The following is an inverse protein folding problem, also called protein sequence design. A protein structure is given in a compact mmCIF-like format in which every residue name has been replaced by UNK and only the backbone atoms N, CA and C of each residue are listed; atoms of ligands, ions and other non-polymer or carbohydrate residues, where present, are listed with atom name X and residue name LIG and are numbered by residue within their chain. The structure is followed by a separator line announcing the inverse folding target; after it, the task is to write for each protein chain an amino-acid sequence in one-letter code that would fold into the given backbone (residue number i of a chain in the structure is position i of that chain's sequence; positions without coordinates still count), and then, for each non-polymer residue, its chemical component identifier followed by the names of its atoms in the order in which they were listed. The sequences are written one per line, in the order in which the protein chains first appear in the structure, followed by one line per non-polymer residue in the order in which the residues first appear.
data_IF_007406350850
#
_entry.id   IF_007406350850
#
_cell.length_a   1.000
_cell.length_b   1.000
_cell.length_c   1.000
_cell.angle_alpha   90.00
_cell.angle_beta   90.00
_cell.angle_gamma   90.00
#
_symmetry.space_group_name_H-M   'P 1'
#
loop_
_entity.id
_entity.type
_entity.pdbx_description
1 polymer ?
#
# COMPACT_ATOMS: atom_id res chain seq x y z
N UNK A 1 -7.78 -48.57 -13.58
CA UNK A 1 -6.71 -48.90 -12.63
C UNK A 1 -5.47 -48.50 -12.86
N UNK A 2 -4.18 -48.56 -13.39
CA UNK A 2 -3.05 -48.24 -13.41
C UNK A 2 -3.21 -46.55 -14.09
N UNK A 3 -3.86 -46.49 -15.26
CA UNK A 3 -3.85 -45.38 -15.91
C UNK A 3 -4.60 -44.30 -14.94
N UNK A 4 -5.39 -44.46 -14.47
CA UNK A 4 -6.54 -44.01 -13.23
C UNK A 4 -5.51 -43.50 -12.02
N UNK A 5 -4.98 -44.11 -11.65
CA UNK A 5 -3.86 -44.08 -10.06
C UNK A 5 -2.74 -43.17 -10.32
N UNK A 6 -2.52 -43.21 -12.02
CA UNK A 6 -0.96 -42.01 -12.65
C UNK A 6 -1.76 -40.63 -12.77
N UNK A 7 -3.37 -40.41 -13.59
CA UNK A 7 -3.39 -39.44 -13.46
C UNK A 7 -3.75 -38.71 -12.06
N UNK A 8 -4.60 -39.76 -10.57
CA UNK A 8 -4.54 -39.61 -9.64
C UNK A 8 -3.16 -38.90 -8.56
N UNK A 9 -2.23 -39.36 -8.91
CA UNK A 9 -0.71 -39.32 -8.59
C UNK A 9 -0.31 -37.93 -8.99
N UNK A 10 -0.79 -37.62 -10.66
CA UNK A 10 -0.13 -35.95 -11.42
C UNK A 10 -1.15 -34.67 -10.32
N UNK A 11 -2.54 -35.85 -9.98
CA UNK A 11 -3.42 -34.47 -9.71
C UNK A 11 -3.35 -34.09 -8.34
N UNK A 12 -2.83 -34.83 -7.09
CA UNK A 12 -2.05 -34.53 -6.19
C UNK A 12 -0.93 -33.88 -5.99
N UNK A 13 -0.11 -34.33 -6.69
CA UNK A 13 1.30 -33.60 -7.10
C UNK A 13 1.19 -32.00 -7.20
N UNK A 14 0.36 -32.02 -8.54
CA UNK A 14 -0.24 -30.77 -9.12
C UNK A 14 -0.45 -29.86 -7.56
N UNK A 15 -1.88 -30.24 -6.99
CA UNK A 15 -2.33 -29.65 -5.94
C UNK A 15 -1.36 -29.07 -5.10
N UNK A 16 0.05 -30.36 -4.60
CA UNK A 16 0.46 -29.40 -3.62
C UNK A 16 1.91 -28.79 -3.85
N UNK A 17 1.72 -28.85 -5.43
CA UNK A 17 3.14 -27.58 -5.80
C UNK A 17 2.21 -26.34 -5.57
N UNK A 18 0.80 -26.24 -5.86
CA UNK A 18 0.28 -25.52 -5.94
C UNK A 18 -0.05 -24.57 -4.33
N UNK A 19 -0.15 -25.51 -3.46
CA UNK A 19 -0.03 -25.33 -2.23
C UNK A 19 1.32 -24.65 -1.63
N UNK A 20 2.35 -25.36 -2.24
CA UNK A 20 3.25 -24.76 -1.75
C UNK A 20 3.98 -23.64 -2.43
N UNK A 21 3.73 -23.41 -3.85
CA UNK A 21 3.92 -22.06 -4.88
C UNK A 21 3.17 -21.00 -4.50
N UNK A 22 1.82 -21.01 -3.99
CA UNK A 22 0.91 -19.98 -3.93
C UNK A 22 1.67 -19.17 -2.57
N UNK A 23 2.18 -19.95 -1.90
CA UNK A 23 2.59 -19.56 -0.26
C UNK A 23 4.15 -18.74 -0.56
N UNK A 24 4.48 -19.21 -1.90
CA UNK A 24 5.83 -18.34 -1.63
C UNK A 24 5.74 -17.17 -3.24
N UNK A 25 4.78 -17.18 -3.50
CA UNK A 25 4.85 -16.38 -4.87
C UNK A 25 3.76 -14.88 -4.09
N UNK A 26 3.23 -15.01 -3.19
CA UNK A 26 2.74 -14.05 -2.13
C UNK A 26 4.13 -13.32 -1.41
N UNK A 27 4.67 -13.98 -0.54
CA UNK A 27 5.61 -13.58 -0.36
C UNK A 27 6.90 -12.53 -1.07
N UNK A 28 7.00 -13.43 -2.70
CA UNK A 28 7.74 -12.35 -3.04
C UNK A 28 7.05 -11.21 -3.62
N UNK A 29 6.32 -11.49 -4.06
CA UNK A 29 5.16 -10.32 -5.09
C UNK A 29 4.75 -9.63 -3.92
N UNK A 30 4.65 -9.71 -3.00
CA UNK A 30 4.49 -8.68 -1.83
C UNK A 30 5.61 -7.62 -1.57
N UNK A 31 7.23 -8.83 -1.04
CA UNK A 31 8.14 -7.02 -1.40
C UNK A 31 8.20 -6.39 -2.28
N UNK A 32 8.45 -7.14 -3.28
CA UNK A 32 8.25 -6.50 -4.67
C UNK A 32 10.13 -6.20 -5.04
N UNK A 33 11.06 -7.15 -4.64
CA UNK A 33 12.57 -6.20 -4.91
C UNK A 33 12.78 -6.56 -5.99
N UNK A 34 14.03 -5.68 -6.91
CA UNK A 34 14.04 -5.44 -7.70
C UNK A 34 14.57 -7.07 -8.36
N UNK A 35 14.81 -8.28 -7.61
CA UNK A 35 15.10 -9.46 -7.98
C UNK A 35 13.81 -10.32 -7.84
N UNK A 36 13.07 -9.96 -8.07
CA UNK A 36 11.54 -10.49 -8.23
C UNK A 36 11.76 -11.44 -8.86
N UNK A 37 11.29 -11.42 -9.85
CA UNK A 37 12.03 -12.23 -11.06
C UNK A 37 12.24 -13.51 -11.13
N UNK A 38 13.51 -13.32 -10.68
CA UNK A 38 14.65 -14.25 -10.38
C UNK A 38 14.27 -15.30 -9.68
N UNK A 39 13.63 -14.21 -7.73
CA UNK A 39 13.19 -15.48 -6.83
C UNK A 39 11.68 -16.13 -7.34
N UNK A 40 11.10 -15.21 -8.24
CA UNK A 40 9.87 -16.49 -8.42
C UNK A 40 10.22 -17.26 -9.43
N UNK A 41 11.35 -17.45 -10.13
CA UNK A 41 11.68 -19.08 -11.25
C UNK A 41 12.38 -19.67 -10.60
N UNK A 42 12.98 -19.32 -9.20
CA UNK A 42 13.59 -20.11 -8.65
C UNK A 42 12.89 -21.21 -7.67
N UNK A 43 11.31 -20.27 -6.99
CA UNK A 43 10.55 -20.31 -6.69
C UNK A 43 9.65 -21.56 -7.26
N UNK A 44 9.29 -20.88 -8.52
CA UNK A 44 8.52 -22.82 -9.29
C UNK A 44 9.80 -23.44 -9.82
N UNK A 45 10.76 -23.21 -9.74
CA UNK A 45 11.98 -24.18 -10.43
C UNK A 45 11.74 -25.74 -9.33
N UNK A 46 12.18 -25.02 -7.81
CA UNK A 46 11.94 -25.97 -6.43
C UNK A 46 11.11 -26.61 -6.49
N UNK A 47 9.91 -25.92 -7.00
CA UNK A 47 8.26 -26.58 -6.73
C UNK A 47 8.23 -27.61 -7.61
N UNK A 48 8.52 -27.46 -8.73
CA UNK A 48 8.43 -28.34 -9.97
C UNK A 48 9.13 -29.41 -9.23
N UNK A 49 10.60 -29.28 -9.19
CA UNK A 49 11.53 -30.51 -8.75
C UNK A 49 11.06 -31.25 -7.74
N UNK A 50 10.37 -30.99 -6.43
CA UNK A 50 10.00 -30.85 -5.37
C UNK A 50 8.55 -32.01 -5.79
N UNK A 51 7.53 -31.71 -6.69
CA UNK A 51 6.53 -32.60 -7.08
C UNK A 51 7.15 -33.29 -8.15
N UNK A 52 7.87 -33.51 -8.99
CA UNK A 52 8.57 -34.42 -9.61
C UNK A 52 9.04 -35.55 -8.83
N UNK A 53 10.39 -35.22 -8.21
CA UNK A 53 10.33 -36.17 -6.75
C UNK A 53 9.32 -36.71 -6.17
N UNK A 54 8.04 -36.56 -5.82
CA UNK A 54 7.62 -36.72 -5.52
C UNK A 54 6.59 -38.00 -6.07
N UNK A 55 6.08 -37.37 -7.29
CA UNK A 55 5.72 -37.97 -8.45
C UNK A 55 6.70 -39.04 -8.56
N UNK A 56 7.50 -39.10 -8.76
CA UNK A 56 9.05 -40.24 -9.29
C UNK A 56 9.04 -41.17 -8.42
N UNK A 57 9.15 -40.92 -6.82
CA UNK A 57 8.83 -42.13 -6.02
C UNK A 57 7.47 -42.35 -5.75
N UNK A 58 6.16 -42.14 -6.01
CA UNK A 58 5.15 -42.74 -6.03
C UNK A 58 4.76 -43.42 -7.23
N UNK A 59 5.46 -43.59 -8.35
CA UNK A 59 5.54 -43.67 -9.70
C UNK A 59 6.55 -45.25 -9.86
N UNK A 60 7.56 -45.07 -9.14
CA UNK A 60 8.51 -46.32 -8.96
C UNK A 60 7.75 -47.38 -8.31
N UNK A 61 6.88 -46.90 -7.01
CA UNK A 61 6.27 -48.13 -6.52
C UNK A 61 4.84 -48.63 -7.15
N UNK A 62 5.11 -48.45 -8.40
CA UNK A 62 3.96 -49.14 -9.42
C UNK A 62 4.52 -49.61 -10.67
N UNK A 63 6.10 -49.61 -10.78
CA UNK A 63 6.87 -49.81 -11.72
C UNK A 63 6.74 -48.97 -13.20
N UNK A 64 6.74 -47.56 -13.07
CA UNK A 64 5.97 -47.31 -14.69
C UNK A 64 7.07 -45.47 -14.22
N UNK A 65 8.34 -46.02 -14.17
CA UNK A 65 9.45 -45.07 -14.55
C UNK A 65 9.62 -44.63 -16.12
N UNK A 66 9.42 -45.51 -17.47
CA UNK A 66 9.75 -45.12 -18.09
C UNK A 66 8.73 -44.37 -19.47
N UNK A 67 7.83 -43.40 -19.19
CA UNK A 67 7.31 -42.47 -19.84
C UNK A 67 6.88 -41.20 -18.79
N UNK A 68 7.54 -40.44 -18.53
CA UNK A 68 7.29 -38.98 -17.40
C UNK A 68 7.82 -38.00 -18.20
N UNK A 69 7.86 -37.81 -19.30
CA UNK A 69 8.51 -36.65 -20.24
C UNK A 69 6.91 -35.72 -20.62
N UNK A 70 6.01 -36.33 -20.41
CA UNK A 70 4.71 -36.03 -21.15
C UNK A 70 4.33 -35.32 -19.72
N UNK A 71 4.42 -36.28 -18.32
CA UNK A 71 3.86 -35.51 -17.34
C UNK A 71 4.78 -33.99 -16.55
N UNK A 72 5.96 -34.27 -16.83
CA UNK A 72 7.01 -33.18 -16.42
C UNK A 72 6.72 -31.84 -17.21
N UNK A 73 6.71 -31.93 -18.51
CA UNK A 73 5.73 -30.98 -19.85
C UNK A 73 4.52 -30.29 -18.60
N UNK A 74 3.73 -31.42 -18.32
CA UNK A 74 2.25 -30.91 -18.10
C UNK A 74 2.42 -30.25 -16.52
N UNK A 75 3.51 -30.90 -15.53
CA UNK A 75 3.52 -30.35 -14.20
C UNK A 75 4.27 -28.98 -14.98
N UNK A 76 5.36 -28.31 -15.61
CA UNK A 76 5.80 -27.12 -15.93
C UNK A 76 4.71 -26.48 -16.41
N UNK A 77 4.03 -26.72 -17.35
CA UNK A 77 2.81 -26.10 -18.08
C UNK A 77 1.82 -25.26 -16.90
N UNK A 78 1.88 -26.69 -16.16
CA UNK A 78 0.77 -26.16 -14.97
C UNK A 78 1.51 -24.98 -13.49
N UNK A 79 2.58 -25.27 -13.82
CA UNK A 79 3.30 -24.23 -12.64
C UNK A 79 3.41 -22.67 -13.18
N UNK A 80 3.22 -22.95 -14.67
CA UNK A 80 3.49 -21.50 -15.41
C UNK A 80 2.49 -20.84 -15.59
N UNK A 81 1.37 -21.67 -15.57
CA UNK A 81 -0.05 -20.95 -15.86
C UNK A 81 -0.13 -20.42 -13.93
N UNK A 82 -0.38 -21.47 -13.08
CA UNK A 82 -0.18 -21.00 -11.76
C UNK A 82 0.59 -19.76 -11.34
N UNK A 83 1.64 -19.21 -11.67
CA UNK A 83 2.62 -18.30 -11.78
C UNK A 83 1.65 -17.06 -12.48
N UNK A 84 1.61 -17.27 -13.73
CA UNK A 84 0.70 -15.87 -14.41
C UNK A 84 -0.39 -15.83 -14.00
N UNK A 85 -2.10 -17.02 -13.39
CA UNK A 85 -3.12 -16.73 -12.95
C UNK A 85 -2.38 -15.94 -11.69
N UNK A 86 -1.37 -16.14 -10.88
CA UNK A 86 -1.14 -15.23 -9.52
C UNK A 86 -0.89 -14.04 -9.58
N UNK A 87 -0.09 -13.98 -10.60
CA UNK A 87 0.77 -12.70 -10.49
C UNK A 87 -0.43 -11.81 -11.58
N UNK A 88 -1.26 -12.26 -12.09
CA UNK A 88 -2.36 -11.60 -12.86
C UNK A 88 -3.17 -11.07 -11.66
N UNK A 89 -3.97 -12.00 -11.25
CA UNK A 89 -4.55 -11.17 -10.44
C UNK A 89 -4.24 -10.84 -8.79
N UNK A 90 -2.93 -10.45 -8.92
CA UNK A 90 -2.10 -9.26 -7.99
C UNK A 90 -1.89 -8.23 -8.53
N UNK A 91 -1.63 -7.79 -10.00
CA UNK A 91 -1.47 -7.15 -10.72
C UNK A 91 -3.12 -6.32 -10.50
N UNK A 92 -4.07 -7.06 -10.72
CA UNK A 92 -5.39 -6.34 -10.59
C UNK A 92 -5.41 -4.92 -9.89
N UNK A 93 -6.35 -4.16 -10.80
CA UNK A 93 -5.71 -2.62 -10.45
C UNK A 93 -6.05 -2.02 -9.24
N UNK A 94 -6.59 -2.75 -8.10
CA UNK A 94 -7.59 -2.02 -6.84
C UNK A 94 -6.24 -2.45 -5.89
N UNK A 95 -5.64 -3.85 -6.09
CA UNK A 95 -4.70 -4.11 -5.23
C UNK A 95 -2.85 -3.81 -5.69
N UNK A 96 -2.88 -3.63 -6.93
CA UNK A 96 -1.64 -3.09 -7.47
C UNK A 96 -1.27 -1.69 -7.07
N UNK A 97 -2.51 -1.12 -7.14
CA UNK A 97 -2.59 0.79 -6.44
C UNK A 97 -1.96 1.02 -5.22
N UNK A 98 -2.57 -0.01 -4.07
CA UNK A 98 -2.11 -0.62 -2.54
C UNK A 98 -0.81 -0.98 -2.64
N UNK A 99 -0.21 -1.40 -3.04
CA UNK A 99 1.19 -2.14 -3.17
C UNK A 99 2.19 -1.11 -3.73
N UNK A 100 1.22 0.06 -4.83
CA UNK A 100 2.64 0.72 -5.04
C UNK A 100 2.78 1.88 -4.37
N UNK A 101 1.35 2.51 -3.45
CA UNK A 101 1.21 3.27 -2.20
C UNK A 101 1.91 2.45 -1.28
N UNK A 102 2.07 1.41 -0.44
CA UNK A 102 3.04 0.73 0.40
C UNK A 102 4.53 1.30 0.18
N UNK A 103 4.93 1.23 -0.85
CA UNK A 103 6.60 0.94 -1.44
C UNK A 103 6.60 2.30 -1.11
N UNK A 104 5.45 3.10 -1.50
CA UNK A 104 6.14 5.10 -1.23
C UNK A 104 6.31 4.93 -0.08
N UNK A 105 5.43 4.60 0.64
CA UNK A 105 5.19 5.03 2.33
C UNK A 105 6.26 4.08 2.85
N UNK A 106 6.19 3.55 2.86
CA UNK A 106 8.00 2.72 3.32
C UNK A 106 8.97 3.46 2.79
N UNK A 107 9.23 4.54 1.73
CA UNK A 107 10.21 4.41 1.45
C UNK A 107 10.57 6.44 1.82
N UNK A 108 9.08 7.06 1.81
CA UNK A 108 8.91 8.18 2.68
C UNK A 108 8.44 8.50 3.79
N UNK A 109 7.87 7.63 4.69
CA UNK A 109 7.52 7.50 5.89
C UNK A 109 7.93 6.68 6.66
N UNK A 110 8.85 5.65 6.70
CA UNK A 110 9.78 4.60 7.19
C UNK A 110 8.66 3.98 7.90
N UNK A 111 7.57 3.27 7.30
CA UNK A 111 6.07 2.67 7.99
C UNK A 111 6.03 3.46 9.19
N UNK A 112 6.30 4.73 9.79
CA UNK A 112 5.26 5.29 10.93
C UNK A 112 5.53 6.79 10.08
N UNK A 113 4.39 7.33 11.33
CA UNK A 113 4.43 8.71 11.02
C UNK A 113 5.67 9.22 11.56
N UNK A 114 6.73 10.15 9.64
CA UNK A 114 7.53 10.81 10.31
C UNK A 114 7.35 12.14 10.85
N UNK A 115 8.15 12.46 11.69
CA UNK A 115 8.14 13.91 12.22
C UNK A 115 9.10 14.69 11.20
N UNK A 116 8.84 15.56 10.47
CA UNK A 116 9.75 16.37 9.75
C UNK A 116 10.35 17.32 10.06
N UNK A 117 11.77 17.38 9.81
CA UNK A 117 12.54 18.08 10.75
C UNK A 117 13.03 19.49 10.02
N UNK A 118 13.35 20.80 10.07
CA UNK A 118 13.74 22.00 9.86
C UNK A 118 14.62 21.59 8.15
N UNK A 119 15.34 20.46 8.59
CA UNK A 119 16.81 20.27 7.94
C UNK A 119 16.40 19.07 6.99
N UNK A 120 15.12 18.90 6.94
CA UNK A 120 14.82 17.30 5.93
C UNK A 120 14.34 18.32 4.84
N UNK A 121 14.56 17.64 3.55
CA UNK A 121 14.03 17.63 2.30
C UNK A 121 12.79 16.94 2.00
N UNK A 122 11.94 17.38 2.17
CA UNK A 122 10.56 16.29 2.18
C UNK A 122 10.18 16.27 0.13
N UNK A 123 11.01 17.23 -0.50
CA UNK A 123 10.74 17.03 -1.85
C UNK A 123 11.48 16.13 -2.36
N UNK A 124 12.55 16.54 -2.21
CA UNK A 124 13.52 15.10 -2.74
C UNK A 124 13.29 13.67 -2.29
N UNK A 125 12.99 13.35 -0.93
CA UNK A 125 12.56 12.20 -0.17
C UNK A 125 11.33 12.08 -0.71
N UNK A 126 9.82 12.51 -1.37
CA UNK A 126 9.15 12.60 -2.06
C UNK A 126 9.40 11.77 -3.48
N UNK A 127 10.48 12.77 -4.23
CA UNK A 127 10.68 12.06 -5.44
C UNK A 127 11.39 10.59 -5.54
N UNK A 128 12.59 10.39 -4.46
CA UNK A 128 12.85 9.18 -4.22
C UNK A 128 12.07 7.77 -3.73
N UNK A 129 10.92 8.38 -3.26
CA UNK A 129 10.09 7.16 -2.66
C UNK A 129 8.97 6.95 -3.94
N UNK A 130 8.49 8.24 -4.86
CA UNK A 130 7.59 8.09 -5.52
C UNK A 130 8.09 7.33 -6.99
N UNK A 131 9.39 7.50 -7.47
CA UNK A 131 10.23 6.63 -8.06
C UNK A 131 10.23 5.00 -7.90
N UNK A 132 10.91 5.15 -6.34
CA UNK A 132 10.57 3.56 -6.01
C UNK A 132 9.11 2.68 -6.27
N UNK A 133 7.83 3.66 -5.76
CA UNK A 133 6.51 2.96 -6.67
C UNK A 133 6.32 3.07 -8.07
N UNK A 134 7.39 3.70 -8.73
CA UNK A 134 7.57 3.97 -10.48
C UNK A 134 7.78 2.62 -10.78
N UNK A 135 9.23 2.74 -10.22
CA UNK A 135 10.31 1.40 -10.43
C UNK A 135 9.36 0.17 -10.57
N UNK A 136 8.72 0.44 -9.35
CA UNK A 136 7.70 -1.41 -8.92
C UNK A 136 6.77 -1.49 -10.26
N UNK A 137 6.20 -0.48 -10.86
CA UNK A 137 5.25 -0.28 -12.13
C UNK A 137 5.64 -0.89 -13.35
N UNK A 138 6.81 -0.34 -13.35
CA UNK A 138 7.89 -1.05 -14.52
C UNK A 138 8.55 -2.00 -14.46
N UNK A 139 8.77 -2.52 -12.87
CA UNK A 139 9.09 -3.92 -12.93
C UNK A 139 8.19 -5.42 -13.13
N UNK A 140 6.93 -4.80 -13.52
CA UNK A 140 5.43 -5.16 -13.45
C UNK A 140 5.21 -5.19 -15.05
N UNK A 141 5.70 -4.18 -15.86
CA UNK A 141 5.22 -4.03 -16.89
C UNK A 141 5.84 -5.26 -18.38
N UNK A 142 7.17 -5.51 -18.25
CA UNK A 142 7.81 -6.34 -18.65
C UNK A 142 7.88 -7.84 -18.02
N UNK A 143 6.56 -8.61 -18.55
CA UNK A 143 7.52 -10.37 -18.40
C UNK A 143 8.89 -10.65 -18.15
N UNK A 144 9.23 -11.20 -17.56
CA UNK A 144 10.45 -11.40 -17.14
C UNK A 144 10.43 -13.30 -16.59
N UNK A 145 9.60 -13.23 -16.56
CA UNK A 145 9.46 -14.87 -16.07
C UNK A 145 10.25 -16.55 -16.99
N UNK A 146 10.61 -16.09 -17.96
CA UNK A 146 11.55 -16.70 -19.02
C UNK A 146 12.81 -16.20 -19.67
N UNK A 147 13.76 -16.88 -19.34
CA UNK A 147 15.57 -16.26 -19.72
C UNK A 147 14.89 -16.77 -21.43
N UNK A 148 15.90 -15.27 -21.89
CA UNK A 148 15.88 -15.62 -23.74
C UNK A 148 16.11 -16.91 -24.05
N UNK A 149 16.94 -18.09 -23.65
CA UNK A 149 17.38 -19.04 -23.79
C UNK A 149 16.53 -20.11 -23.31
N UNK A 150 15.78 -20.08 -23.00
CA UNK A 150 14.38 -21.13 -22.22
C UNK A 150 13.33 -21.32 -23.73
N UNK A 151 12.99 -22.23 -23.66
CA UNK A 151 11.96 -23.00 -24.96
C UNK A 151 10.67 -22.82 -24.59
N UNK A 152 10.07 -21.39 -24.61
CA UNK A 152 8.31 -21.25 -23.92
C UNK A 152 7.49 -22.38 -24.87
N UNK A 153 6.52 -22.81 -23.74
CA UNK A 153 5.64 -23.78 -24.15
C UNK A 153 4.57 -23.20 -25.30
N UNK A 154 4.63 -24.25 -26.43
CA UNK A 154 3.79 -23.73 -27.19
C UNK A 154 2.22 -23.00 -27.27
N UNK A 155 1.97 -22.05 -27.83
CA UNK A 155 0.57 -21.55 -27.24
C UNK A 155 0.85 -20.41 -25.79
N UNK A 156 1.84 -20.03 -25.42
CA UNK A 156 2.13 -18.78 -24.28
C UNK A 156 2.59 -18.03 -25.16
N UNK A 157 1.79 -17.08 -25.17
CA UNK A 157 1.82 -15.61 -25.51
C UNK A 157 2.34 -14.68 -24.35
N UNK A 158 2.97 -14.08 -24.84
CA UNK A 158 3.73 -13.13 -23.38
C UNK A 158 2.64 -12.34 -23.54
N UNK A 159 1.51 -12.08 -22.68
CA UNK A 159 0.46 -10.86 -22.55
C UNK A 159 1.61 -10.58 -21.22
N UNK A 160 1.70 -8.62 -21.32
CA UNK A 160 2.04 -7.75 -20.80
C UNK A 160 1.32 -8.02 -19.57
N UNK A 161 1.52 -8.04 -17.98
CA UNK A 161 0.69 -8.55 -16.89
C UNK A 161 -0.21 -7.07 -16.94
N UNK A 162 0.57 -5.66 -17.29
CA UNK A 162 -0.29 -4.23 -17.55
C UNK A 162 -0.45 -3.87 -18.73
N UNK A 163 -1.25 -4.01 -19.84
CA UNK A 163 -0.85 -3.08 -20.82
C UNK A 163 -0.96 -1.63 -20.54
N UNK A 164 0.02 -1.02 -21.30
CA UNK A 164 0.35 0.26 -21.44
C UNK A 164 -0.66 1.61 -21.09
N UNK A 165 -1.42 1.63 -21.65
CA UNK A 165 -2.92 1.97 -21.29
C UNK A 165 -3.22 2.08 -19.94
N UNK A 166 -3.39 0.78 -19.26
CA UNK A 166 -3.77 0.55 -17.95
C UNK A 166 -2.65 0.89 -17.16
N UNK A 167 -1.51 0.99 -17.03
CA UNK A 167 -0.35 1.58 -16.95
C UNK A 167 -0.34 3.22 -16.23
N UNK A 168 -0.82 3.67 -17.65
CA UNK A 168 -0.89 4.96 -17.37
C UNK A 168 -1.76 5.70 -16.55
N UNK A 169 -3.25 5.03 -16.53
CA UNK A 169 -4.17 5.34 -15.53
C UNK A 169 -3.57 4.82 -14.13
N UNK A 170 -2.67 3.58 -13.91
CA UNK A 170 -2.05 3.48 -12.46
C UNK A 170 -1.42 4.73 -11.94
N UNK A 171 -0.86 5.13 -12.97
CA UNK A 171 0.08 6.18 -12.68
C UNK A 171 -0.32 6.95 -12.44
N UNK A 172 -1.70 7.60 -12.77
CA UNK A 172 -2.49 8.98 -12.61
C UNK A 172 -3.31 8.83 -11.54
N UNK A 173 -3.51 7.62 -11.44
CA UNK A 173 -4.01 7.30 -10.07
C UNK A 173 -3.24 7.77 -8.75
N UNK A 174 -2.15 6.84 -8.68
CA UNK A 174 -1.14 7.30 -8.08
C UNK A 174 -0.46 8.23 -7.88
N UNK A 175 -0.24 9.42 -8.51
CA UNK A 175 0.08 10.39 -8.30
C UNK A 175 -1.08 11.16 -8.12
N UNK A 176 -2.59 11.22 -7.72
CA UNK A 176 -3.31 11.76 -6.89
C UNK A 176 -3.54 11.47 -5.35
N UNK A 177 -3.23 9.88 -5.18
CA UNK A 177 -2.85 9.74 -3.74
C UNK A 177 -1.93 10.13 -3.32
N UNK A 178 -0.48 10.52 -3.78
CA UNK A 178 0.70 10.94 -3.64
C UNK A 178 0.71 12.78 -3.03
N UNK A 179 -0.31 13.19 -4.15
CA UNK A 179 -0.41 14.71 -3.64
C UNK A 179 -0.76 15.24 -2.47
N UNK A 180 -1.71 14.96 -1.40
CA UNK A 180 -2.02 14.91 -0.24
C UNK A 180 -0.72 14.69 0.84
N UNK A 181 0.25 13.60 0.58
CA UNK A 181 1.09 12.99 1.50
C UNK A 181 2.44 13.62 1.44
N UNK A 182 2.39 14.86 0.09
CA UNK A 182 3.71 16.05 0.02
C UNK A 182 2.99 17.19 1.20
N UNK A 183 1.93 17.74 0.35
CA UNK A 183 1.42 18.90 1.27
C UNK A 183 0.73 18.41 2.83
N UNK A 184 1.20 17.52 3.46
CA UNK A 184 0.86 16.93 5.25
C UNK A 184 2.65 16.91 4.98
N UNK A 185 3.26 16.68 4.70
CA UNK A 185 4.90 16.60 4.96
C UNK A 185 4.91 17.97 5.25
N UNK A 186 4.59 19.17 4.12
CA UNK A 186 5.21 20.49 3.95
C UNK A 186 4.70 21.09 5.14
N UNK A 187 3.18 21.17 5.25
CA UNK A 187 2.77 21.61 6.67
C UNK A 187 3.64 20.93 7.61
N UNK A 188 3.46 19.82 8.07
CA UNK A 188 4.17 19.00 8.97
C UNK A 188 5.97 19.75 9.28
N UNK A 189 6.52 19.91 8.44
CA UNK A 189 7.49 20.51 8.67
C UNK A 189 7.24 22.14 9.10
N UNK A 190 6.80 23.12 7.94
CA UNK A 190 6.24 24.50 8.71
C UNK A 190 5.51 24.52 10.27
N UNK A 191 4.53 23.53 10.58
CA UNK A 191 4.24 23.30 11.46
C UNK A 191 5.87 23.45 12.68
N UNK A 192 6.11 22.45 12.58
CA UNK A 192 7.68 22.04 13.74
C UNK A 192 8.58 22.80 13.62
N UNK A 193 8.66 23.83 12.46
CA UNK A 193 9.48 25.29 12.38
C UNK A 193 8.89 26.26 13.73
N UNK A 194 7.87 26.47 13.70
CA UNK A 194 6.86 27.82 14.10
C UNK A 194 6.64 28.01 15.75
N UNK A 195 6.58 26.64 16.49
CA UNK A 195 5.85 26.85 17.53
C UNK A 195 6.33 26.75 18.82
N UNK A 196 7.43 26.40 19.28
CA UNK A 196 7.66 25.92 20.27
C UNK A 196 8.88 27.25 20.99
N UNK A 197 10.32 26.86 20.26
CA UNK A 197 11.47 27.68 21.03
C UNK A 197 11.85 28.97 20.50
N UNK A 198 10.94 29.45 19.39
CA UNK A 198 11.79 30.95 19.27
C UNK A 198 10.84 31.82 20.42
N UNK A 199 9.46 31.72 20.31
CA UNK A 199 8.85 32.42 20.70
C UNK A 199 9.50 31.95 22.43
N UNK A 200 9.25 31.32 23.27
CA UNK A 200 9.58 30.81 24.45
C UNK A 200 11.12 30.99 24.46
N UNK A 201 12.13 31.19 23.44
CA UNK A 201 13.35 31.67 23.88
C UNK A 201 13.57 33.25 24.17
N UNK A 202 12.62 33.92 23.04
CA UNK A 202 11.92 35.39 22.91
C UNK A 202 11.76 36.31 23.71
N UNK A 203 10.85 35.62 25.12
CA UNK A 203 9.62 35.42 26.04
C UNK A 203 11.10 35.63 27.33
N UNK A 204 11.94 34.61 27.29
CA UNK A 204 12.68 34.57 28.17
C UNK A 204 13.81 35.64 27.92
N UNK A 205 14.22 36.19 26.65
CA UNK A 205 14.95 36.93 26.58
C UNK A 205 14.66 38.63 26.96
N UNK A 206 13.28 38.82 26.76
CA UNK A 206 12.46 40.27 26.82
C UNK A 206 12.55 40.16 28.02
N UNK A 207 12.02 38.94 29.48
CA UNK A 207 11.65 39.07 30.72
C UNK A 207 12.85 39.19 30.84
N UNK A 208 14.06 39.11 30.79
CA UNK A 208 15.48 39.19 31.04
C UNK A 208 16.13 38.03 32.33
N UNK A 209 16.95 38.26 32.23
CA UNK A 209 17.55 37.72 33.43
C UNK A 209 17.40 38.54 34.84
N UNK A 210 17.44 39.37 35.08
CA UNK A 210 17.29 40.11 36.15
C UNK A 210 15.71 39.79 36.70
N UNK A 211 14.41 39.98 35.99
CA UNK A 211 13.27 39.01 36.30
C UNK A 211 12.67 38.37 36.64
N UNK A 212 13.75 37.25 35.76
CA UNK A 212 13.69 35.78 35.73
C UNK A 212 14.15 35.50 37.32
N UNK A 213 15.06 36.23 37.91
CA UNK A 213 15.84 36.01 38.98
C UNK A 213 14.86 36.57 40.02
N UNK A 214 14.80 37.63 40.14
CA UNK A 214 13.35 38.43 40.58
C UNK A 214 12.56 37.16 41.11
N UNK A 215 11.81 36.85 40.23
CA UNK A 215 10.74 35.88 39.95
C UNK A 215 10.84 34.70 40.89
N UNK A 216 11.83 34.46 40.78
CA UNK A 216 12.71 32.80 41.40
C UNK A 216 13.03 33.55 42.98
N UNK A 217 13.52 34.65 43.39
CA UNK A 217 13.65 34.50 45.10
C UNK A 217 12.39 34.88 45.53
N UNK A 218 11.33 35.33 45.25
CA UNK A 218 10.00 35.73 45.57
C UNK A 218 8.89 34.27 44.93
N UNK A 219 8.56 34.11 46.28
CA UNK A 219 8.17 32.54 46.57
C UNK A 219 6.35 33.17 46.54
N UNK A 220 6.09 34.01 46.75
CA UNK A 220 4.30 34.11 46.59
C UNK A 220 4.66 34.42 44.88
N UNK A 221 5.00 34.82 44.22
CA UNK A 221 4.95 35.28 42.73
C UNK A 221 5.61 34.11 41.70
N UNK A 222 6.58 33.14 42.05
CA UNK A 222 6.69 32.07 41.18
C UNK A 222 5.68 31.23 41.64
N UNK A 223 4.81 31.19 43.10
CA UNK A 223 3.71 30.33 42.90
C UNK A 223 2.60 30.31 42.11
N UNK A 224 1.89 31.89 42.36
CA UNK A 224 1.12 32.39 41.60
C UNK A 224 1.68 32.00 39.78
N UNK A 225 2.83 32.59 39.19
CA UNK A 225 2.95 31.91 37.71
C UNK A 225 2.91 30.64 37.80
N UNK A 226 3.66 29.67 38.39
CA UNK A 226 2.95 28.28 38.36
C UNK A 226 1.73 28.03 38.56
N UNK A 227 0.79 28.40 38.85
CA UNK A 227 -0.48 27.95 39.13
C UNK A 227 -1.25 28.23 37.94
N UNK A 228 -0.69 29.89 37.23
CA UNK A 228 -1.47 29.64 35.87
C UNK A 228 -0.95 28.97 34.99
N UNK A 229 0.65 28.89 34.78
CA UNK A 229 0.98 28.02 33.76
C UNK A 229 0.29 26.53 33.39
N UNK A 230 0.13 26.25 35.25
CA UNK A 230 -0.69 24.83 34.81
C UNK A 230 -1.90 24.67 34.94
N UNK A 231 -2.76 26.28 34.71
CA UNK A 231 -4.11 26.68 33.86
C UNK A 231 -4.13 26.44 32.72
N UNK A 232 -2.67 27.15 32.32
CA UNK A 232 -2.51 27.21 30.79
C UNK A 232 -2.66 25.98 30.42
N UNK A 233 -1.92 25.32 30.93
CA UNK A 233 -1.00 23.83 30.10
C UNK A 233 -2.56 23.09 30.74
N UNK A 234 -3.17 22.93 31.52
CA UNK A 234 -4.35 22.50 32.06
C UNK A 234 -5.28 22.81 30.58
N UNK A 235 -5.31 23.86 30.37
CA UNK A 235 -6.25 24.21 29.04
C UNK A 235 -5.70 23.32 27.75
N UNK A 236 -4.52 23.79 27.24
CA UNK A 236 -3.70 23.14 26.26
C UNK A 236 -4.20 21.97 26.05
N UNK A 237 -4.27 20.71 27.11
CA UNK A 237 -3.94 19.69 27.31
C UNK A 237 -5.56 19.38 27.21
N UNK A 238 -6.45 20.09 27.65
CA UNK A 238 -8.10 19.75 27.52
C UNK A 238 -8.56 20.24 25.76
N UNK A 239 -7.84 20.87 25.12
CA UNK A 239 -8.12 21.10 23.48
C UNK A 239 -7.63 19.78 23.08
N UNK A 240 -5.90 19.38 23.07
CA UNK A 240 -6.21 18.59 22.52
C UNK A 240 -6.45 17.30 22.68
N UNK A 241 -7.12 16.71 23.65
CA UNK A 241 -7.70 15.83 24.44
C UNK A 241 -9.12 15.89 23.95
N UNK A 242 -9.69 16.96 23.44
CA UNK A 242 -10.46 17.47 23.03
C UNK A 242 -11.14 16.93 21.38
N UNK A 243 -9.59 17.29 20.70
CA UNK A 243 -9.42 16.72 19.57
C UNK A 243 -9.47 15.08 19.27
N UNK A 244 -9.08 14.48 20.02
CA UNK A 244 -8.61 13.08 20.80
C UNK A 244 -10.49 12.63 20.94
N UNK A 245 -10.95 13.15 21.29
CA UNK A 245 -12.50 12.71 21.41
C UNK A 245 -12.89 12.28 20.04
N UNK A 246 -13.18 13.25 18.81
CA UNK A 246 -13.49 13.98 18.01
C UNK A 246 -12.87 12.39 16.86
N UNK A 247 -11.68 12.19 17.06
CA UNK A 247 -10.76 11.43 16.46
C UNK A 247 -11.32 10.12 16.62
N UNK A 248 -11.74 9.55 18.41
CA UNK A 248 -12.14 8.15 18.23
C UNK A 248 -13.54 7.91 18.27
N UNK A 249 -14.33 9.20 18.08
CA UNK A 249 -15.37 9.08 17.70
C UNK A 249 -15.79 8.86 15.65
N UNK A 250 -14.65 9.20 15.03
CA UNK A 250 -14.34 9.18 13.55
C UNK A 250 -13.77 7.50 13.40
N UNK A 251 -13.50 7.18 14.48
CA UNK A 251 -12.85 5.93 14.96
C UNK A 251 -13.95 4.82 15.30
N UNK A 252 -15.03 5.13 15.63
CA UNK A 252 -15.82 4.30 16.14
C UNK A 252 -16.09 3.53 17.25
N UNK A 253 -14.79 4.14 18.28
CA UNK A 253 -15.21 3.83 19.62
C UNK A 253 -15.44 4.50 20.77
N UNK A 254 -16.81 4.06 20.99
CA UNK A 254 -17.52 5.03 21.62
C UNK A 254 -16.77 4.47 22.90
N UNK A 255 -16.27 5.71 23.72
CA UNK A 255 -15.26 5.56 25.08
C UNK A 255 -16.29 6.13 26.20
N UNK A 256 -17.19 5.25 27.24
CA UNK A 256 -17.87 5.62 27.92
C UNK A 256 -17.61 6.46 28.93
N UNK A 257 -17.51 8.17 28.72
CA UNK A 257 -17.23 9.36 29.30
C UNK A 257 -16.68 10.86 29.09
N UNK A 258 -16.81 9.87 27.42
CA UNK A 258 -16.30 11.65 26.99
C UNK A 258 -17.24 12.22 26.55
N UNK A 259 -18.97 12.09 26.65
CA UNK A 259 -20.01 12.58 26.50
C UNK A 259 -20.13 13.94 27.76
N UNK A 260 -19.75 13.33 28.69
CA UNK A 260 -19.82 14.31 30.21
C UNK A 260 -19.05 15.21 29.91
N UNK A 261 -17.60 15.25 29.66
CA UNK A 261 -16.66 16.72 29.59
C UNK A 261 -16.78 17.17 28.26
N UNK A 262 -17.91 17.22 26.93
CA UNK A 262 -18.00 18.01 26.14
C UNK A 262 -19.11 19.01 26.49
N UNK A 263 -20.06 19.10 27.90
CA UNK A 263 -21.28 19.50 27.94
C UNK A 263 -21.34 20.90 28.65
N UNK A 264 -20.13 21.22 28.93
CA UNK A 264 -19.75 22.66 29.62
C UNK A 264 -19.14 24.07 28.95
N UNK A 265 -19.72 23.79 27.80
CA UNK A 265 -19.79 25.30 27.05
C UNK A 265 -20.57 25.73 25.92
N UNK A 266 -21.72 26.27 26.61
CA UNK A 266 -22.59 26.82 26.26
C UNK A 266 -22.80 27.93 25.24
N UNK A 267 -23.05 27.90 23.81
CA UNK A 267 -23.00 29.11 22.85
C UNK A 267 -24.15 29.02 22.52
N UNK A 268 -25.07 29.40 22.15
CA UNK A 268 -26.17 29.27 21.19
C UNK A 268 -26.18 29.60 19.89
N UNK A 269 -26.30 28.41 19.18
CA UNK A 269 -26.45 28.68 17.74
C UNK A 269 -28.05 27.81 17.28
N UNK A 270 -28.56 28.45 16.80
CA UNK A 270 -30.15 27.79 16.15
C UNK A 270 -29.77 26.75 15.31
N UNK A 271 -30.70 25.82 15.69
CA UNK A 271 -31.08 24.44 14.88
C UNK A 271 -31.33 24.83 13.55
N UNK A 272 -30.54 24.60 12.65
CA UNK A 272 -30.99 24.65 10.76
C UNK A 272 -31.70 23.25 11.24
N UNK A 273 -32.95 23.54 10.75
CA UNK A 273 -33.55 22.43 10.21
C UNK A 273 -33.38 21.37 8.88
N UNK A 274 -32.80 20.40 9.39
CA UNK A 274 -32.17 19.58 8.47
C UNK A 274 -33.22 18.31 7.43
N UNK A 275 -33.98 18.43 7.82
CA UNK A 275 -35.77 18.09 7.11
C UNK A 275 -35.81 18.36 5.22
N UNK A 276 -35.13 19.40 4.42
CA UNK A 276 -35.63 20.26 3.74
C UNK A 276 -34.18 19.36 2.92
N UNK A 277 -33.67 18.90 2.40
CA UNK A 277 -32.68 17.94 1.33
C UNK A 277 -33.32 16.21 0.85
N UNK A 278 -34.26 15.75 1.17
CA UNK A 278 -35.09 14.87 0.57
C UNK A 278 -35.75 14.81 -0.20
N UNK A 279 -35.24 15.17 -1.64
CA UNK A 279 -36.46 15.54 -2.53
C UNK A 279 -35.46 15.95 -4.20
N UNK A 280 -34.53 14.78 -4.58
CA UNK A 280 -34.29 15.48 -6.26
C UNK A 280 -33.94 13.82 -6.79
N UNK A 281 -34.81 13.46 -7.62
CA UNK A 281 -34.82 12.29 -8.33
C UNK A 281 -33.44 11.43 -9.20
N UNK A 282 -33.55 10.05 -9.41
CA UNK A 282 -32.57 9.71 -10.22
C UNK A 282 -32.93 9.67 -11.87
N UNK A 283 -32.07 10.67 -12.60
CA UNK A 283 -32.18 10.48 -14.00
C UNK A 283 -31.70 9.52 -14.54
N UNK A 284 -32.39 8.84 -14.95
CA UNK A 284 -32.18 7.52 -15.71
C UNK A 284 -31.95 8.09 -17.52
N UNK A 285 -30.52 8.39 -18.40
CA UNK A 285 -30.77 8.58 -19.55
C UNK A 285 -29.76 7.69 -20.16
N UNK A 286 -30.47 6.58 -20.74
CA UNK A 286 -30.09 5.78 -21.74
C UNK A 286 -29.58 6.21 -23.61
N UNK A 287 -28.89 5.75 -23.71
CA UNK A 287 -28.14 5.86 -25.13
C UNK A 287 -26.79 6.17 -25.24
N UNK A 288 -25.71 5.74 -26.44
CA UNK A 288 -26.33 5.13 -27.69
C UNK A 288 -24.34 4.24 -28.09
N UNK A 289 -24.89 3.52 -28.91
CA UNK A 289 -23.65 3.23 -29.77
C UNK A 289 -22.74 4.23 -30.33
N UNK A 290 -21.76 3.71 -30.15
CA UNK A 290 -20.72 4.33 -31.37
C UNK A 290 -19.63 3.34 -31.80
N UNK A 291 -20.14 2.44 -32.93
CA UNK A 291 -19.00 1.83 -33.57
C UNK A 291 -18.17 2.86 -34.27
N UNK A 292 -16.70 2.70 -33.58
CA UNK A 292 -15.83 3.35 -34.62
C UNK A 292 -14.98 1.84 -35.91
N UNK A 293 -15.56 1.76 -36.73
CA UNK A 293 -14.51 1.09 -37.97
C UNK A 293 -13.88 1.72 -38.30
N UNK A 294 -12.65 0.96 -37.60
CA UNK A 294 -11.18 1.32 -38.78
C UNK A 294 -10.35 0.55 -39.96
N UNK A 295 -9.97 2.23 -40.95
CA UNK A 295 -10.29 1.45 -42.32
C UNK A 295 -8.41 0.62 -42.43
N UNK A 296 -8.43 -0.42 -43.46
CA UNK A 296 -7.05 -1.03 -43.76
C UNK A 296 -7.06 -0.29 -44.89
N UNK A 297 -5.14 -0.46 -44.06
CA UNK A 297 -4.02 -0.09 -45.15
C UNK A 297 -3.91 -1.32 -45.72
N UNK A 298 -4.06 -1.32 -46.89
CA UNK A 298 -3.70 -2.97 -47.99
C UNK A 298 -2.33 -1.73 -48.72
N UNK A 299 -1.54 -1.95 -48.89
CA UNK A 299 -0.17 -1.54 -49.71
C UNK A 299 0.59 -2.29 -49.86
N UNK A 300 1.06 -3.68 -51.01
CA UNK A 300 1.36 -3.81 -51.55
C UNK A 300 2.22 -2.87 -52.65
N UNK A 301 4.05 -2.83 -52.65
CA UNK A 301 4.86 -2.95 -53.45
C UNK A 301 6.29 -3.68 -53.12
#
# INVERSE_FOLDING_TARGET
MRKEFAMLVVADSQRAMKKSLDKELVRIIDKASPNMWQLIREAKATAINGSMSNMKKLLRDIGREEKMDKEEKQLQHFACELVHDKISNETMKDNFENKMFACFDSKFNHHKTRVWRLWDNPEQDFEAAKRAGLDLLDAFAEDQLYEEEEERPEGYTPSLYIPPPAADQLRDKFFRLLQPELVWALESKRNSSTHNSLMVAFLLLLLGWDELLWLLTNPLYLLTFLLFAAAAAGYYFTQKIGNLSQIAAMLGLNLPGAAAAAGGGGGGEKGVNLEQFRGMPSGRETGRAGVRSYPGTDKSQ
#
